data_IF_135004480743
#
_entry.id   IF_135004480743
#
_cell.length_a   1.000
_cell.length_b   1.000
_cell.length_c   1.000
_cell.angle_alpha   90.00
_cell.angle_beta   90.00
_cell.angle_gamma   90.00
#
_symmetry.space_group_name_H-M   'P 1'
#
loop_
_entity.id
_entity.type
_entity.pdbx_description
1 polymer ?
#
# COMPACT_ATOMS: atom_id res chain seq x y z
N UNK A 1 5.41 -3.02 -23.65
CA UNK A 1 6.91 -2.87 -23.10
C UNK A 1 6.63 -4.14 -21.78
N UNK A 2 6.79 -5.16 -20.80
CA UNK A 2 6.65 -5.89 -20.34
C UNK A 2 7.24 -5.33 -19.24
N UNK A 3 6.00 -5.14 -18.47
CA UNK A 3 6.40 -4.55 -16.26
C UNK A 3 7.36 -5.47 -15.85
N UNK A 4 7.95 -5.26 -15.04
CA UNK A 4 8.13 -6.02 -14.16
C UNK A 4 7.47 -6.44 -12.83
N UNK A 5 7.15 -7.34 -12.27
CA UNK A 5 6.62 -7.66 -11.15
C UNK A 5 7.15 -8.13 -10.25
N UNK A 6 6.85 -7.57 -9.04
CA UNK A 6 7.39 -8.23 -7.66
C UNK A 6 5.73 -7.94 -6.76
N UNK A 7 5.61 -9.99 -5.82
CA UNK A 7 4.90 -9.68 -4.88
C UNK A 7 5.14 -10.36 -4.27
N UNK A 8 5.09 -9.39 -2.70
CA UNK A 8 5.22 -9.61 -1.60
C UNK A 8 3.77 -10.34 -0.61
N UNK A 9 4.11 -11.30 0.11
CA UNK A 9 3.47 -11.78 0.81
C UNK A 9 4.06 -11.71 2.31
N UNK A 10 3.86 -10.75 3.41
CA UNK A 10 4.32 -10.13 4.32
C UNK A 10 3.58 -10.68 5.41
N UNK A 11 3.05 -12.06 5.47
CA UNK A 11 2.29 -13.29 6.19
C UNK A 11 3.01 -15.07 6.86
N UNK A 12 3.80 -14.71 5.48
CA UNK A 12 4.88 -15.80 5.93
C UNK A 12 5.92 -15.77 6.81
N UNK A 13 6.03 -15.79 7.91
CA UNK A 13 6.82 -15.63 9.18
C UNK A 13 7.64 -17.06 9.00
N UNK A 14 6.58 -17.90 8.57
CA UNK A 14 7.34 -19.50 9.19
C UNK A 14 7.06 -19.95 7.63
N UNK A 15 8.11 -21.04 7.29
CA UNK A 15 8.01 -21.99 6.39
C UNK A 15 7.17 -22.99 6.85
N UNK A 16 6.15 -23.44 5.69
CA UNK A 16 4.86 -24.56 6.24
C UNK A 16 5.69 -25.71 5.96
N UNK A 17 7.18 -26.04 5.23
CA UNK A 17 7.68 -27.25 5.02
C UNK A 17 8.32 -27.44 6.57
N UNK A 18 9.55 -26.71 6.44
CA UNK A 18 10.18 -26.96 7.67
C UNK A 18 9.70 -26.51 8.91
N UNK A 19 9.19 -25.72 9.08
CA UNK A 19 8.30 -24.66 10.28
C UNK A 19 9.01 -24.27 11.01
N UNK A 20 10.31 -23.06 9.99
CA UNK A 20 11.36 -22.71 10.81
C UNK A 20 10.77 -21.39 10.31
N UNK A 21 11.43 -20.51 11.89
CA UNK A 21 10.93 -19.03 11.14
C UNK A 21 11.83 -18.66 9.74
N UNK A 22 11.13 -18.22 8.62
CA UNK A 22 11.98 -17.12 7.49
C UNK A 22 12.78 -16.36 7.89
N UNK A 23 13.67 -16.32 7.86
CA UNK A 23 14.97 -15.24 8.38
C UNK A 23 14.46 -13.74 7.62
N UNK A 24 14.55 -13.21 8.85
CA UNK A 24 14.40 -10.96 8.17
C UNK A 24 12.90 -11.28 7.50
N UNK A 25 11.89 -12.32 8.52
CA UNK A 25 10.68 -12.17 8.24
C UNK A 25 10.21 -12.01 9.78
N UNK A 26 10.75 -11.58 10.64
CA UNK A 26 10.28 -11.66 12.34
C UNK A 26 8.99 -10.54 12.35
N UNK A 27 9.03 -9.57 11.63
CA UNK A 27 7.52 -8.94 11.37
C UNK A 27 7.30 -8.74 10.01
N UNK A 28 5.91 -8.30 9.25
CA UNK A 28 5.74 -7.85 8.28
C UNK A 28 5.89 -6.79 7.42
N UNK A 29 6.06 -5.76 8.46
CA UNK A 29 7.02 -4.53 8.11
C UNK A 29 8.36 -4.35 7.82
N UNK A 30 8.89 -5.26 8.88
CA UNK A 30 10.77 -5.92 8.74
C UNK A 30 10.70 -6.06 7.40
N UNK A 31 9.95 -7.03 7.02
CA UNK A 31 10.34 -8.17 5.79
C UNK A 31 10.52 -7.44 4.50
N UNK A 32 9.18 -5.90 4.73
CA UNK A 32 8.99 -5.41 3.24
C UNK A 32 9.94 -4.38 3.22
N UNK A 33 10.23 -3.90 4.05
CA UNK A 33 11.74 -3.20 4.30
C UNK A 33 13.01 -3.50 3.98
N UNK A 34 13.28 -4.81 4.72
CA UNK A 34 14.28 -5.48 4.18
C UNK A 34 14.20 -5.52 2.21
N UNK A 35 13.26 -6.01 1.76
CA UNK A 35 13.02 -6.38 0.34
C UNK A 35 13.43 -4.67 -0.49
N UNK A 36 12.84 -3.85 0.35
CA UNK A 36 13.20 -2.82 -0.46
C UNK A 36 14.39 -2.45 -0.58
N UNK A 37 14.90 -2.47 0.68
CA UNK A 37 16.60 -1.95 0.94
C UNK A 37 17.36 -2.78 -0.10
N UNK A 38 17.32 -3.91 -0.05
CA UNK A 38 18.68 -5.13 -0.97
C UNK A 38 17.70 -5.29 -2.31
N UNK A 39 16.48 -5.38 -2.33
CA UNK A 39 16.01 -5.71 -3.96
C UNK A 39 15.42 -4.56 -5.08
N UNK A 40 14.86 -3.74 -4.32
CA UNK A 40 14.07 -2.41 -4.77
C UNK A 40 15.17 -1.14 -5.03
N UNK A 41 15.80 -0.42 -4.17
CA UNK A 41 16.79 0.43 -4.04
C UNK A 41 17.62 0.24 -4.77
N UNK A 42 18.34 -1.04 -4.76
CA UNK A 42 19.41 -1.21 -5.89
C UNK A 42 19.03 -1.47 -7.37
N UNK A 43 18.05 -1.98 -7.59
CA UNK A 43 17.69 -1.63 -9.11
C UNK A 43 17.98 -0.77 -9.34
N UNK A 44 17.45 0.19 -8.95
CA UNK A 44 17.53 1.52 -9.83
C UNK A 44 16.16 1.90 -10.56
N UNK A 45 14.99 1.04 -10.30
CA UNK A 45 14.23 1.71 -10.66
C UNK A 45 13.55 3.23 -10.82
N UNK A 46 13.33 3.65 -11.78
CA UNK A 46 13.23 5.07 -11.92
C UNK A 46 11.73 5.53 -11.90
N UNK A 47 10.78 4.37 -12.06
CA UNK A 47 9.05 4.82 -11.51
C UNK A 47 8.55 3.40 -10.88
N UNK A 48 7.80 3.28 -10.00
CA UNK A 48 6.99 2.50 -9.40
C UNK A 48 5.86 2.54 -8.85
N UNK A 49 5.10 1.35 -9.25
CA UNK A 49 3.59 1.58 -8.95
C UNK A 49 3.25 0.39 -8.02
N UNK A 50 2.55 1.04 -6.84
CA UNK A 50 2.54 0.20 -4.99
C UNK A 50 1.17 0.16 -5.69
N UNK A 51 1.29 -1.24 -5.44
CA UNK A 51 -0.55 -2.25 -5.08
C UNK A 51 -0.15 -2.64 -2.98
N UNK A 52 -1.15 -2.28 -2.30
CA UNK A 52 -0.78 -2.55 -1.30
C UNK A 52 -2.44 -2.87 -0.66
N UNK A 53 -2.77 -4.08 -0.31
CA UNK A 53 -3.75 -4.38 0.04
C UNK A 53 -3.71 -5.41 1.34
N UNK A 54 -4.71 -4.83 2.67
CA UNK A 54 -4.65 -4.75 3.89
C UNK A 54 -3.61 -5.14 4.55
N UNK A 55 -2.74 -6.00 5.14
CA UNK A 55 -1.67 -5.66 5.85
C UNK A 55 -0.50 -5.12 5.18
N UNK A 56 -0.84 -5.32 3.57
CA UNK A 56 0.44 -4.65 2.90
C UNK A 56 -0.26 -3.38 3.24
N UNK A 57 -0.89 -2.29 3.18
CA UNK A 57 -0.94 -0.87 3.89
C UNK A 57 0.19 -0.57 5.40
N UNK A 58 0.48 -1.43 5.82
CA UNK A 58 1.12 -1.25 7.47
C UNK A 58 2.69 -1.58 6.49
N UNK A 59 2.69 -2.38 5.67
CA UNK A 59 4.03 -2.49 5.35
C UNK A 59 4.34 -1.54 4.81
N UNK A 60 3.85 -0.89 4.15
CA UNK A 60 4.05 0.44 3.07
C UNK A 60 4.50 1.21 3.73
N UNK A 61 3.29 1.71 5.22
CA UNK A 61 3.63 2.39 5.61
C UNK A 61 5.06 2.86 6.80
N UNK A 62 5.28 1.12 6.66
CA UNK A 62 6.81 1.18 7.54
C UNK A 62 8.20 1.43 6.30
N UNK A 63 7.58 1.18 5.04
CA UNK A 63 8.34 1.78 4.13
C UNK A 63 8.76 3.45 3.74
N UNK A 64 7.34 3.68 4.18
CA UNK A 64 6.83 5.34 3.71
C UNK A 64 8.26 6.10 4.91
N UNK A 65 8.14 5.88 6.10
CA UNK A 65 8.83 5.98 7.09
C UNK A 65 10.30 5.90 7.07
N UNK A 66 10.49 4.40 6.78
CA UNK A 66 12.18 4.55 6.98
C UNK A 66 12.92 5.16 5.68
N UNK A 67 12.13 4.59 4.42
CA UNK A 67 12.66 5.44 2.85
C UNK A 67 12.51 6.44 2.17
N UNK A 68 12.40 7.22 3.24
CA UNK A 68 11.53 8.76 2.64
C UNK A 68 11.59 9.40 1.36
N UNK A 69 13.33 9.62 1.02
CA UNK A 69 14.00 10.07 0.26
C UNK A 69 13.74 9.43 -1.05
N UNK A 70 13.94 7.61 -1.22
CA UNK A 70 13.93 6.90 -1.58
C UNK A 70 12.19 6.58 -2.71
N UNK A 71 11.54 6.51 -1.50
CA UNK A 71 10.25 6.19 -1.91
C UNK A 71 9.05 7.17 -2.50
N UNK A 72 9.35 8.62 -2.13
CA UNK A 72 8.74 9.68 -2.81
C UNK A 72 9.82 10.18 -3.69
N UNK A 73 10.68 9.91 -4.47
CA UNK A 73 11.04 9.93 -5.44
C UNK A 73 10.50 8.73 -6.55
N UNK A 74 10.75 8.01 -6.43
CA UNK A 74 10.82 6.70 -7.28
C UNK A 74 8.92 6.45 -7.64
N UNK A 75 8.04 6.32 -6.51
CA UNK A 75 6.86 5.89 -6.74
C UNK A 75 6.14 6.86 -7.14
N UNK A 76 5.24 6.67 -8.38
CA UNK A 76 4.39 7.47 -9.59
C UNK A 76 3.19 7.17 -9.23
N UNK A 77 2.80 6.07 -8.13
CA UNK A 77 1.29 5.89 -8.21
C UNK A 77 1.08 4.54 -6.97
N UNK A 78 0.11 5.32 -6.04
CA UNK A 78 -0.05 3.90 -4.87
C UNK A 78 -1.66 3.92 -4.99
N UNK A 79 -1.89 2.46 -5.11
CA UNK A 79 -3.36 1.64 -4.76
C UNK A 79 -3.47 1.07 -3.73
N UNK A 80 -3.75 1.33 -2.46
CA UNK A 80 -3.83 1.26 -1.15
C UNK A 80 -5.75 0.57 -1.64
N UNK A 81 -5.85 -0.96 -0.96
CA UNK A 81 -6.93 -1.82 -0.72
C UNK A 81 -7.09 -2.27 0.35
N UNK A 82 -8.61 -1.81 1.25
CA UNK A 82 -9.20 -2.24 1.83
C UNK A 82 -8.04 -2.22 2.98
N UNK A 83 -6.98 -1.38 3.46
CA UNK A 83 -6.28 -1.39 4.47
C UNK A 83 -6.11 -0.02 5.46
N UNK A 84 -5.09 -0.19 5.86
CA UNK A 84 -4.35 1.41 6.80
C UNK A 84 -3.58 1.85 5.82
N UNK A 85 -4.03 3.34 6.18
CA UNK A 85 -3.29 4.50 5.36
C UNK A 85 -1.99 5.11 6.38
N UNK A 86 -1.06 5.92 6.21
CA UNK A 86 0.23 6.66 6.83
C UNK A 86 -0.76 7.43 7.58
N UNK A 87 -0.37 7.64 8.84
CA UNK A 87 -0.87 8.61 9.51
C UNK A 87 -0.67 10.32 9.26
N UNK A 88 -1.59 10.92 9.27
CA UNK A 88 -1.17 12.30 8.13
C UNK A 88 0.02 13.19 9.16
N UNK A 89 -0.05 12.98 10.98
CA UNK A 89 1.19 13.74 11.50
C UNK A 89 2.15 13.16 11.05
N UNK A 90 2.42 12.04 10.43
CA UNK A 90 3.83 11.42 10.28
C UNK A 90 4.35 11.58 8.86
N UNK A 91 3.59 12.57 7.87
CA UNK A 91 3.72 13.18 6.71
C UNK A 91 4.14 14.57 6.97
N UNK A 92 5.37 14.83 6.01
CA UNK A 92 5.73 16.44 5.60
C UNK A 92 4.45 17.14 5.13
N UNK A 93 4.73 18.45 4.67
CA UNK A 93 3.72 18.94 3.38
C UNK A 93 3.78 18.76 2.21
N UNK A 94 5.11 18.40 2.01
CA UNK A 94 5.40 18.04 0.58
C UNK A 94 4.78 16.38 0.50
N UNK A 95 4.65 15.31 1.22
CA UNK A 95 4.48 13.98 1.42
C UNK A 95 2.89 14.08 1.00
N UNK A 96 2.11 15.00 1.77
CA UNK A 96 1.01 15.00 2.47
C UNK A 96 -0.02 15.25 0.65
N UNK A 97 0.65 16.13 0.10
CA UNK A 97 0.56 16.64 -1.31
C UNK A 97 0.68 15.39 -2.03
N UNK A 98 1.75 14.49 -1.94
CA UNK A 98 2.21 13.99 -3.00
C UNK A 98 1.27 12.45 -2.76
N UNK A 99 0.98 12.36 -1.31
CA UNK A 99 -0.55 11.57 -1.15
C UNK A 99 -1.69 11.86 -1.86
N UNK A 100 -1.88 12.62 -1.32
CA UNK A 100 -3.12 13.78 -2.04
C UNK A 100 -3.11 12.74 -3.48
N UNK A 101 -2.39 13.24 -4.19
CA UNK A 101 -1.98 13.47 -5.57
C UNK A 101 -1.90 12.01 -6.57
N UNK A 102 -1.05 11.37 -5.88
CA UNK A 102 -0.57 10.11 -6.44
C UNK A 102 -0.95 8.87 -5.23
N UNK A 103 -2.14 8.64 -4.07
CA UNK A 103 -2.25 7.72 -4.02
C UNK A 103 -3.93 7.50 -4.19
N UNK A 104 -4.88 6.90 -4.35
CA UNK A 104 -6.29 5.93 -3.88
C UNK A 104 -6.39 4.86 -2.97
N UNK A 105 -7.08 4.92 -2.13
CA UNK A 105 -7.43 3.95 -0.99
C UNK A 105 -9.37 4.10 -1.41
N UNK A 106 -9.12 2.84 -1.77
CA UNK A 106 -10.50 1.67 -2.39
C UNK A 106 -10.74 0.65 -1.26
N UNK A 107 -11.57 0.93 -0.70
CA UNK A 107 -12.39 0.57 0.71
C UNK A 107 -13.47 -0.31 0.25
N UNK A 108 -13.35 -1.45 0.91
CA UNK A 108 -14.86 -2.52 0.55
C UNK A 108 -15.79 -1.39 0.93
N UNK A 109 -17.12 -1.58 0.16
CA UNK A 109 -17.88 -1.30 0.17
C UNK A 109 -19.12 -1.72 -1.33
N UNK A 110 -20.20 -1.63 -0.45
CA UNK A 110 -21.33 -1.92 -1.61
C UNK A 110 -21.75 -0.70 -2.93
N UNK A 111 -21.22 0.26 -2.56
CA UNK A 111 -21.50 1.00 -3.18
C UNK A 111 -20.70 0.88 -4.77
N UNK A 112 -21.37 1.74 -5.66
CA UNK A 112 -20.73 1.48 -6.87
C UNK A 112 -19.08 1.73 -7.12
N UNK A 113 -18.25 1.09 -7.85
CA UNK A 113 -17.10 1.39 -8.08
C UNK A 113 -16.23 2.56 -8.30
N UNK A 114 -15.41 3.55 -7.64
CA UNK A 114 -15.26 4.95 -7.55
C UNK A 114 -15.78 5.76 -7.10
N UNK A 115 -17.24 5.64 -5.95
CA UNK A 115 -17.92 6.61 -5.90
C UNK A 115 -16.90 6.42 -4.16
N UNK A 116 -17.51 8.40 -3.91
CA UNK A 116 -16.31 8.80 -3.11
C UNK A 116 -16.85 8.34 -1.86
N UNK A 117 -15.89 8.10 -0.43
CA UNK A 117 -16.07 7.28 0.82
C UNK A 117 -15.61 8.15 1.77
N UNK A 118 -16.03 9.20 1.72
CA UNK A 118 -15.38 10.50 2.81
C UNK A 118 -15.64 9.62 4.28
N UNK A 119 -15.02 10.13 5.46
CA UNK A 119 -14.82 10.15 6.31
C UNK A 119 -14.56 8.07 6.91
N UNK A 120 -15.13 7.31 5.64
CA UNK A 120 -14.70 5.91 6.20
C UNK A 120 -13.25 5.61 6.35
N UNK A 121 -12.88 5.91 7.20
CA UNK A 121 -11.29 5.42 7.57
C UNK A 121 -11.10 3.95 8.57
N UNK A 122 -10.57 3.33 8.77
CA UNK A 122 -10.52 2.47 9.26
C UNK A 122 -10.56 2.44 11.23
N UNK A 123 -9.67 3.65 11.32
CA UNK A 123 -10.11 4.46 12.69
C UNK A 123 -10.50 5.96 12.62
N UNK A 124 -11.93 5.97 11.85
CA UNK A 124 -13.24 6.68 12.33
C UNK A 124 -13.06 8.17 12.21
N UNK A 125 -11.57 9.07 11.59
CA UNK A 125 -11.83 10.28 11.58
C UNK A 125 -11.15 10.70 9.86
N UNK A 126 -12.22 11.70 9.29
CA UNK A 126 -11.61 12.19 8.16
C UNK A 126 -10.66 13.61 7.99
N UNK A 127 -10.07 13.87 8.99
CA UNK A 127 -8.81 14.46 9.20
C UNK A 127 -7.65 13.50 9.31
N UNK A 128 -7.73 12.19 9.29
CA UNK A 128 -6.69 11.17 8.89
C UNK A 128 -6.42 11.02 7.76
N UNK A 129 -7.36 11.71 7.06
CA UNK A 129 -7.62 11.32 5.40
C UNK A 129 -6.20 11.93 4.72
N UNK A 130 -5.06 10.99 3.88
CA UNK A 130 -3.78 11.68 3.44
C UNK A 130 -4.05 11.30 1.90
N UNK A 131 -5.05 10.56 1.38
CA UNK A 131 -5.80 10.25 0.29
C UNK A 131 -6.67 9.97 -0.40
N UNK A 132 -7.43 10.41 -1.68
CA UNK A 132 -8.87 9.96 -1.71
C UNK A 132 -9.15 8.57 -0.73
N UNK A 133 -10.31 8.35 -0.70
CA UNK A 133 -11.34 7.31 0.03
C UNK A 133 -12.30 6.90 -1.38
N UNK A 134 -12.40 5.88 -1.70
CA UNK A 134 -13.51 5.26 -2.82
C UNK A 134 -14.02 4.22 -2.75
N UNK A 135 -15.06 3.60 -2.96
CA UNK A 135 -15.19 2.36 -3.18
C UNK A 135 -14.75 1.67 -4.00
N UNK A 136 -14.34 0.29 -3.36
CA UNK A 136 -13.63 -0.85 -4.72
C UNK A 136 -14.89 -1.65 -5.42
N UNK A 137 -16.10 -0.70 -5.35
CA UNK A 137 -16.99 -1.99 -6.02
C UNK A 137 -17.61 -3.26 -5.24
N UNK A 138 -16.97 -3.96 -4.27
CA UNK A 138 -16.88 -4.60 -3.65
C UNK A 138 -16.92 -4.87 -2.20
N UNK A 139 -18.12 -5.80 -1.58
CA UNK A 139 -17.99 -5.69 0.11
C UNK A 139 -16.95 -6.64 0.42
N UNK A 140 -16.58 -7.39 -0.04
CA UNK A 140 -15.59 -8.73 0.45
C UNK A 140 -14.26 -7.86 0.29
N UNK A 141 -13.58 -7.75 1.36
CA UNK A 141 -12.19 -7.70 1.63
C UNK A 141 -11.49 -8.09 0.99
N UNK A 142 -11.09 -9.74 0.69
CA UNK A 142 -10.53 -10.03 -0.91
C UNK A 142 -10.26 -9.97 -1.36
N UNK A 143 -11.70 -9.39 -2.21
CA UNK A 143 -11.55 -8.89 -3.73
C UNK A 143 -11.92 -7.56 -3.97
N UNK A 144 -11.26 -6.72 -3.10
CA UNK A 144 -11.64 -5.15 -2.99
C UNK A 144 -9.88 -4.78 -4.38
N UNK A 145 -9.10 -5.74 -4.38
CA UNK A 145 -8.09 -4.92 -4.97
C UNK A 145 -8.77 -5.59 -6.87
N UNK A 146 -9.11 -6.88 -6.79
CA UNK A 146 -9.58 -7.77 -8.16
C UNK A 146 -10.65 -6.83 -8.65
N UNK A 147 -11.90 -5.85 -7.71
CA UNK A 147 -12.92 -5.30 -8.14
C UNK A 147 -12.37 -4.24 -8.60
N UNK A 148 -11.33 -3.18 -7.75
CA UNK A 148 -11.12 -1.90 -8.30
C UNK A 148 -9.73 -1.63 -9.38
N UNK A 149 -9.57 -3.20 -9.70
CA UNK A 149 -8.56 -3.31 -10.76
C UNK A 149 -9.03 -2.34 -12.04
N UNK A 150 -10.04 -1.87 -12.78
CA UNK A 150 -10.26 -1.22 -13.91
C UNK A 150 -9.81 0.10 -13.91
N UNK A 151 -9.95 1.11 -12.26
CA UNK A 151 -9.18 2.22 -11.87
C UNK A 151 -7.94 2.00 -11.71
N UNK A 152 -7.52 0.63 -10.79
CA UNK A 152 -6.05 1.12 -10.97
C UNK A 152 -4.83 1.03 -11.61
N UNK A 153 -5.50 0.15 -13.16
CA UNK A 153 -4.18 0.25 -14.05
C UNK A 153 -4.61 1.06 -15.22
N UNK A 154 -5.00 2.52 -14.92
CA UNK A 154 -4.86 3.74 -15.35
C UNK A 154 -3.55 4.34 -15.39
#
# INVERSE_FOLDING_TARGET
MKMPVIVLNPNYGMDPETGQKVPLNDTMSKHCKHIWRNYIEPAGFKSLKVIAHSAGGFCLTGIQQTFQSTFYKTVSSIAITDSCVIEKSLLTPHQREFMAKRAVHYISSYEDLGIEERGRTRRGSAHMEVCPHVSAGHPKHEYTTGAAWPLIIQ
#
